data_IF_973891966760
#
_entry.id   IF_973891966760
#
_cell.length_a   1.000
_cell.length_b   1.000
_cell.length_c   1.000
_cell.angle_alpha   90.00
_cell.angle_beta   90.00
_cell.angle_gamma   90.00
#
_symmetry.space_group_name_H-M   'P 1'
#
loop_
_entity.id
_entity.type
_entity.pdbx_description
1 polymer ?
#
# COMPACT_ATOMS: atom_id res chain seq x y z
N UNK A 1 91.11 -13.81 23.51
CA UNK A 1 90.65 -14.05 22.08
C UNK A 1 89.33 -13.90 22.51
N UNK A 2 88.73 -14.21 21.01
CA UNK A 2 87.16 -13.27 21.19
C UNK A 2 86.24 -14.42 20.73
N UNK A 3 84.87 -13.61 20.99
CA UNK A 3 83.39 -14.13 20.78
C UNK A 3 83.16 -15.43 21.26
N UNK A 4 81.61 -15.09 21.59
CA UNK A 4 80.35 -15.03 20.37
C UNK A 4 79.06 -14.66 21.93
N UNK A 5 78.62 -13.37 21.59
CA UNK A 5 77.25 -13.24 21.48
C UNK A 5 76.48 -13.41 20.48
N UNK A 6 75.87 -15.05 20.08
CA UNK A 6 74.25 -15.22 19.31
C UNK A 6 73.33 -15.29 20.09
N UNK A 7 72.59 -13.49 19.17
CA UNK A 7 71.39 -13.04 19.54
C UNK A 7 70.61 -13.47 18.71
N UNK A 8 69.33 -14.24 19.28
CA UNK A 8 68.40 -14.70 18.57
C UNK A 8 67.66 -13.96 17.86
N UNK A 9 67.45 -13.56 16.60
CA UNK A 9 66.54 -12.87 15.54
C UNK A 9 66.31 -13.92 14.72
N UNK A 10 64.93 -14.33 14.83
CA UNK A 10 64.20 -14.86 13.84
C UNK A 10 62.74 -14.94 13.75
N UNK A 11 61.94 -14.56 14.44
CA UNK A 11 60.80 -14.99 14.60
C UNK A 11 59.39 -13.86 14.35
N UNK A 12 59.90 -12.50 14.53
CA UNK A 12 58.94 -11.55 14.19
C UNK A 12 58.54 -10.56 12.93
N UNK A 13 59.82 -10.88 12.14
CA UNK A 13 59.74 -10.25 10.36
C UNK A 13 58.74 -11.32 9.43
N UNK A 14 58.43 -12.89 9.67
CA UNK A 14 57.64 -13.50 9.31
C UNK A 14 56.32 -13.44 9.52
N UNK A 15 55.56 -12.89 10.44
CA UNK A 15 54.12 -12.68 11.15
C UNK A 15 53.84 -11.61 10.67
N UNK A 16 54.60 -10.43 10.25
CA UNK A 16 54.08 -9.11 10.19
C UNK A 16 53.91 -9.33 8.27
N UNK A 17 54.89 -9.87 7.31
CA UNK A 17 54.27 -9.93 6.39
C UNK A 17 53.09 -10.76 5.85
N UNK A 18 52.39 -11.73 6.80
CA UNK A 18 51.73 -13.04 6.19
C UNK A 18 50.18 -12.05 6.73
N UNK A 19 50.59 -10.85 7.93
CA UNK A 19 49.09 -10.16 8.09
C UNK A 19 49.16 -9.21 7.42
N UNK A 20 50.02 -8.39 6.33
CA UNK A 20 49.64 -7.78 5.49
C UNK A 20 49.38 -8.33 4.41
N UNK A 21 49.69 -9.25 3.67
CA UNK A 21 48.71 -10.13 2.83
C UNK A 21 47.60 -10.67 2.88
N UNK A 22 47.34 -11.02 3.97
CA UNK A 22 45.91 -11.29 4.61
C UNK A 22 44.92 -10.35 3.96
N UNK A 23 45.38 -9.18 4.91
CA UNK A 23 44.76 -7.90 5.01
C UNK A 23 44.55 -7.24 3.86
N UNK A 24 45.49 -6.87 2.03
CA UNK A 24 45.14 -7.09 1.25
C UNK A 24 44.36 -7.79 0.59
N UNK A 25 44.58 -9.21 0.37
CA UNK A 25 43.68 -9.84 0.07
C UNK A 25 42.09 -9.72 0.06
N UNK A 26 42.42 -9.66 1.45
CA UNK A 26 40.99 -8.98 1.72
C UNK A 26 40.16 -7.93 1.68
N UNK A 27 41.08 -7.03 1.76
CA UNK A 27 40.55 -5.68 0.64
C UNK A 27 40.24 -5.91 -0.70
N UNK A 28 41.43 -6.40 -1.75
CA UNK A 28 41.14 -6.56 -2.96
C UNK A 28 39.80 -7.45 -3.34
N UNK A 29 39.40 -8.64 -1.89
CA UNK A 29 38.08 -9.36 -2.43
C UNK A 29 37.17 -8.67 -2.38
N UNK A 30 36.86 -7.61 -1.18
CA UNK A 30 35.83 -7.10 -0.97
C UNK A 30 35.32 -5.85 -1.85
N UNK A 31 36.37 -5.38 -2.55
CA UNK A 31 36.23 -4.18 -3.80
C UNK A 31 35.68 -5.00 -4.84
N UNK A 32 36.10 -6.37 -5.19
CA UNK A 32 35.28 -6.83 -6.43
C UNK A 32 34.02 -7.41 -6.23
N UNK A 33 33.75 -7.70 -4.78
CA UNK A 33 32.18 -7.96 -4.59
C UNK A 33 31.45 -6.72 -4.59
N UNK A 34 32.00 -5.37 -4.24
CA UNK A 34 31.24 -4.44 -4.17
C UNK A 34 31.25 -4.04 -5.74
N UNK A 35 32.03 -3.97 -6.71
CA UNK A 35 31.87 -3.01 -8.15
C UNK A 35 30.44 -4.53 -8.86
N UNK A 36 30.96 -5.81 -8.55
CA UNK A 36 30.13 -7.09 -9.36
C UNK A 36 28.08 -6.63 -8.36
N UNK A 37 28.17 -6.01 -7.25
CA UNK A 37 26.98 -6.17 -6.60
C UNK A 37 26.65 -4.59 -6.97
N UNK A 38 27.04 -3.49 -7.31
CA UNK A 38 26.66 -2.64 -7.81
C UNK A 38 26.28 -2.64 -9.60
N UNK A 39 26.67 -3.84 -10.42
CA UNK A 39 26.64 -3.92 -11.44
C UNK A 39 25.21 -4.87 -11.83
N UNK A 40 25.39 -5.70 -10.55
CA UNK A 40 23.90 -6.33 -10.52
C UNK A 40 22.56 -5.91 -10.29
N UNK A 41 23.25 -4.77 -9.53
CA UNK A 41 21.71 -3.65 -8.95
C UNK A 41 21.60 -2.82 -10.16
N UNK A 42 22.34 -2.15 -11.12
CA UNK A 42 22.42 -1.76 -12.04
C UNK A 42 21.39 -2.10 -13.18
N UNK A 43 21.75 -3.12 -13.10
CA UNK A 43 21.51 -3.77 -14.35
C UNK A 43 19.69 -4.32 -13.94
N UNK A 44 20.05 -4.79 -12.21
CA UNK A 44 18.32 -4.87 -11.82
C UNK A 44 17.18 -3.75 -11.97
N UNK A 45 17.79 -2.46 -11.81
CA UNK A 45 17.22 -1.22 -11.84
C UNK A 45 16.60 -1.22 -13.22
N UNK A 46 17.79 -1.46 -14.06
CA UNK A 46 17.48 -0.94 -16.00
C UNK A 46 16.29 -2.23 -15.99
N UNK A 47 16.65 -3.33 -15.61
CA UNK A 47 15.14 -4.33 -16.10
C UNK A 47 13.83 -3.77 -16.02
N UNK A 48 13.67 -3.29 -15.00
CA UNK A 48 12.45 -2.96 -14.12
C UNK A 48 11.73 -1.68 -15.41
N UNK A 49 12.45 -0.89 -16.14
CA UNK A 49 12.52 0.34 -16.97
C UNK A 49 11.52 -0.26 -17.97
N UNK A 50 10.83 -1.74 -18.26
CA UNK A 50 10.38 -2.26 -19.23
C UNK A 50 8.54 -2.65 -18.93
N UNK A 51 8.00 -2.59 -17.98
CA UNK A 51 6.68 -2.82 -18.19
C UNK A 51 5.90 -1.39 -18.83
N UNK A 52 6.02 -1.80 -20.38
CA UNK A 52 5.32 -0.78 -20.41
C UNK A 52 3.59 -1.61 -20.18
N UNK A 53 2.99 -0.83 -19.81
CA UNK A 53 1.15 -0.79 -19.56
C UNK A 53 0.56 -1.07 -20.93
N UNK A 54 0.01 -2.15 -21.17
CA UNK A 54 -0.11 -2.43 -22.34
C UNK A 54 -1.71 -1.87 -21.90
N UNK A 55 -2.10 -0.63 -22.37
CA UNK A 55 -3.45 -0.26 -22.19
C UNK A 55 -4.35 -1.41 -23.18
N UNK A 56 -5.18 -2.22 -22.27
CA UNK A 56 -6.14 -3.66 -23.33
C UNK A 56 -7.16 -2.27 -23.53
N UNK A 57 -7.61 -2.63 -24.99
CA UNK A 57 -8.26 -1.13 -25.94
C UNK A 57 -10.16 -1.48 -24.98
N UNK A 58 -10.52 -0.37 -24.41
CA UNK A 58 -11.70 -0.58 -23.84
C UNK A 58 -12.78 -0.06 -24.90
N UNK A 59 -13.36 -0.90 -25.20
CA UNK A 59 -14.67 -0.47 -26.39
C UNK A 59 -16.08 -0.63 -25.35
N UNK A 60 -17.01 0.58 -26.11
CA UNK A 60 -18.27 0.89 -25.45
C UNK A 60 -18.99 0.74 -27.40
N UNK A 61 -20.14 -0.75 -26.38
CA UNK A 61 -21.24 -1.22 -27.07
C UNK A 61 -22.51 -0.91 -26.19
N UNK A 62 -22.85 0.48 -27.12
CA UNK A 62 -23.91 1.12 -26.21
C UNK A 62 -23.81 1.60 -24.92
N UNK A 63 -24.38 1.16 -24.04
CA UNK A 63 -23.81 1.34 -22.27
C UNK A 63 -23.38 0.58 -21.45
N UNK A 64 -22.56 -0.56 -22.21
CA UNK A 64 -21.45 -1.76 -21.81
C UNK A 64 -20.12 -1.08 -22.48
N UNK A 65 -19.05 -1.46 -21.20
CA UNK A 65 -17.87 -0.97 -21.46
C UNK A 65 -16.89 -2.66 -21.44
N UNK A 66 -16.67 -3.00 -22.41
CA UNK A 66 -15.90 -4.21 -22.56
C UNK A 66 -14.35 -4.27 -22.79
N UNK A 67 -13.43 -4.98 -22.26
CA UNK A 67 -12.11 -5.29 -22.51
C UNK A 67 -11.89 -6.38 -23.70
N UNK A 68 -12.99 -7.18 -23.92
CA UNK A 68 -12.77 -8.45 -24.84
C UNK A 68 -14.20 -7.88 -25.88
N UNK A 69 -13.91 -7.71 -27.53
CA UNK A 69 -15.16 -8.44 -28.42
C UNK A 69 -15.06 -9.43 -28.79
N UNK A 70 -16.56 -10.33 -28.61
CA UNK A 70 -16.54 -11.37 -29.76
C UNK A 70 -17.86 -11.12 -31.18
N UNK A 71 -16.78 -11.76 -31.66
CA UNK A 71 -17.41 -11.28 -33.01
C UNK A 71 -18.87 -11.04 -33.47
N UNK A 72 -20.02 -11.12 -32.89
CA UNK A 72 -21.26 -10.93 -33.70
C UNK A 72 -21.65 -9.14 -32.72
N UNK A 73 -20.83 -9.04 -31.98
CA UNK A 73 -20.93 -7.39 -31.54
C UNK A 73 -19.82 -6.60 -31.95
N UNK A 74 -18.97 -6.37 -32.91
CA UNK A 74 -17.79 -5.71 -33.64
C UNK A 74 -18.52 -4.77 -34.50
N UNK A 75 -20.47 -4.39 -34.81
CA UNK A 75 -20.73 -3.81 -35.98
C UNK A 75 -21.38 -2.96 -35.11
N UNK A 76 -21.50 -2.35 -33.75
CA UNK A 76 -21.93 -1.37 -33.15
C UNK A 76 -20.91 -0.80 -32.07
N UNK A 77 -19.78 -1.39 -31.62
CA UNK A 77 -18.97 -0.86 -30.71
C UNK A 77 -18.09 0.04 -30.86
N UNK A 78 -18.16 1.52 -30.48
CA UNK A 78 -16.32 2.01 -30.67
C UNK A 78 -15.79 1.63 -29.86
N UNK A 79 -14.44 1.86 -30.37
CA UNK A 79 -13.25 1.54 -29.59
C UNK A 79 -12.98 3.39 -29.18
N UNK A 80 -12.98 3.30 -27.59
CA UNK A 80 -12.84 4.42 -26.71
C UNK A 80 -11.28 4.26 -26.41
N UNK A 81 -10.27 4.77 -27.58
CA UNK A 81 -8.97 5.29 -27.35
C UNK A 81 -8.79 6.33 -26.39
N UNK A 82 -8.21 6.63 -25.26
CA UNK A 82 -7.76 7.18 -23.98
C UNK A 82 -8.61 8.03 -23.65
N UNK A 83 -9.72 8.13 -23.30
CA UNK A 83 -10.18 9.96 -22.37
C UNK A 83 -9.13 9.41 -21.45
N UNK A 84 -8.10 10.53 -21.04
CA UNK A 84 -7.24 10.32 -19.55
C UNK A 84 -8.56 11.05 -18.86
N UNK A 85 -8.27 10.27 -18.36
CA UNK A 85 -8.65 10.69 -16.84
C UNK A 85 -8.18 11.10 -15.89
N UNK A 86 -8.29 12.93 -16.46
CA UNK A 86 -8.27 13.77 -16.03
C UNK A 86 -8.67 14.14 -14.53
N UNK A 87 -8.54 13.92 -13.66
CA UNK A 87 -9.14 14.68 -12.14
C UNK A 87 -8.69 15.94 -12.50
N UNK A 88 -9.74 16.92 -12.72
CA UNK A 88 -9.59 18.26 -12.55
C UNK A 88 -8.70 18.60 -11.29
N UNK A 89 -8.30 19.05 -11.24
CA UNK A 89 -6.72 20.01 -10.30
C UNK A 89 -7.54 21.03 -10.07
N UNK A 90 -7.70 21.31 -8.31
CA UNK A 90 -8.77 21.67 -7.81
C UNK A 90 -8.03 23.33 -7.97
N UNK A 91 -8.79 23.94 -9.25
CA UNK A 91 -8.30 25.58 -9.46
C UNK A 91 -8.87 26.27 -8.58
N UNK A 92 -7.31 27.32 -8.31
CA UNK A 92 -8.42 27.88 -7.14
C UNK A 92 -9.34 29.11 -8.20
N UNK A 93 -10.02 29.38 -7.13
CA UNK A 93 -11.29 30.84 -7.75
C UNK A 93 -10.79 32.33 -7.75
N UNK A 94 -10.12 32.24 -8.65
CA UNK A 94 -9.94 33.69 -9.00
C UNK A 94 -11.20 34.33 -9.87
N UNK A 95 -11.70 34.90 -8.71
CA UNK A 95 -13.05 35.74 -9.87
C UNK A 95 -12.63 36.78 -10.81
N UNK A 96 -13.68 36.57 -11.90
CA UNK A 96 -13.54 37.59 -13.29
C UNK A 96 -14.67 37.85 -14.07
N UNK A 97 -15.26 38.93 -14.09
CA UNK A 97 -16.47 39.11 -14.44
C UNK A 97 -17.35 38.77 -15.81
N UNK A 98 -18.62 38.19 -15.49
CA UNK A 98 -19.01 37.54 -16.60
C UNK A 98 -19.11 38.75 -18.26
N UNK A 99 -18.66 38.10 -19.02
CA UNK A 99 -19.07 38.24 -20.86
C UNK A 99 -20.00 37.46 -20.99
N UNK A 100 -21.10 37.95 -21.36
CA UNK A 100 -22.00 37.16 -21.98
C UNK A 100 -21.50 37.00 -23.96
N UNK A 101 -22.12 35.56 -24.17
CA UNK A 101 -22.88 35.97 -25.45
C UNK A 101 -23.96 34.89 -26.09
N UNK A 102 -24.49 36.02 -26.61
CA UNK A 102 -25.35 36.01 -28.18
C UNK A 102 -26.61 34.24 -27.98
N UNK A 103 -27.50 34.34 -28.49
CA UNK A 103 -28.39 33.38 -28.80
C UNK A 103 -27.28 32.81 -30.27
N UNK A 104 -28.02 31.73 -30.44
CA UNK A 104 -27.69 30.79 -31.65
C UNK A 104 -28.43 29.47 -31.28
N UNK A 105 -29.46 28.70 -32.13
CA UNK A 105 -30.43 27.31 -32.17
C UNK A 105 -29.67 26.31 -32.35
N UNK A 106 -30.02 25.28 -31.48
CA UNK A 106 -30.53 23.48 -30.94
C UNK A 106 -29.37 22.91 -32.35
N UNK A 107 -29.54 21.66 -31.52
CA UNK A 107 -29.56 20.80 -30.76
C UNK A 107 -28.58 19.91 -29.98
N UNK A 108 -28.84 19.35 -28.77
CA UNK A 108 -28.70 18.24 -28.22
C UNK A 108 -26.47 18.16 -27.86
N UNK A 109 -26.55 18.03 -26.65
CA UNK A 109 -25.46 17.75 -25.92
C UNK A 109 -24.78 19.18 -24.90
N UNK A 110 -25.33 19.84 -24.27
CA UNK A 110 -24.58 20.82 -23.24
C UNK A 110 -23.80 19.99 -22.17
N UNK A 111 -23.21 20.24 -21.74
CA UNK A 111 -21.96 19.66 -20.71
C UNK A 111 -23.05 19.16 -19.47
N UNK A 112 -22.79 17.98 -19.55
CA UNK A 112 -23.39 17.05 -18.31
C UNK A 112 -22.92 17.95 -16.82
N UNK A 113 -23.28 19.28 -16.39
CA UNK A 113 -23.55 19.39 -15.64
C UNK A 113 -23.34 18.28 -14.39
N UNK A 114 -22.73 17.61 -13.41
CA UNK A 114 -22.77 16.48 -12.91
C UNK A 114 -23.99 16.23 -12.11
N UNK A 115 -25.09 16.13 -12.72
CA UNK A 115 -26.52 15.63 -12.19
C UNK A 115 -25.80 16.21 -10.52
N UNK A 116 -26.33 17.19 -9.89
CA UNK A 116 -26.03 17.46 -8.85
C UNK A 116 -27.10 16.88 -7.84
N UNK A 117 -26.54 15.62 -7.17
CA UNK A 117 -27.47 15.13 -6.15
C UNK A 117 -28.16 15.80 -5.06
N UNK A 118 -29.61 15.63 -5.40
CA UNK A 118 -30.04 16.86 -4.25
C UNK A 118 -29.02 16.59 -2.69
N UNK A 119 -29.28 17.29 -2.17
CA UNK A 119 -28.88 18.07 -1.35
C UNK A 119 -29.41 17.31 -0.30
N UNK A 120 -30.74 16.72 -0.27
CA UNK A 120 -31.57 15.74 0.74
C UNK A 120 -30.53 14.28 0.73
N UNK A 121 -30.73 14.06 -0.78
CA UNK A 121 -30.55 12.64 -1.37
C UNK A 121 -29.26 12.61 -0.55
N UNK A 122 -28.14 13.38 -0.85
CA UNK A 122 -26.72 12.99 -0.15
C UNK A 122 -26.94 13.27 1.27
N UNK A 123 -27.28 13.96 1.97
CA UNK A 123 -27.49 13.49 3.21
C UNK A 123 -28.11 12.44 3.79
N UNK A 124 -29.14 12.27 3.42
CA UNK A 124 -29.67 10.70 3.76
C UNK A 124 -28.65 9.43 3.46
N UNK A 125 -27.82 9.71 2.56
CA UNK A 125 -26.67 8.35 2.38
C UNK A 125 -25.22 8.69 3.28
N UNK A 126 -25.12 10.38 3.63
CA UNK A 126 -24.53 10.43 4.59
C UNK A 126 -24.57 9.96 6.19
N UNK A 127 -25.75 10.09 6.33
CA UNK A 127 -26.55 9.34 7.93
C UNK A 127 -26.68 7.92 7.98
N UNK A 128 -26.73 6.98 6.42
CA UNK A 128 -26.79 5.96 6.33
C UNK A 128 -25.32 5.54 6.35
N UNK A 129 -24.15 6.16 5.74
CA UNK A 129 -23.02 5.70 5.88
C UNK A 129 -22.55 6.14 7.39
N UNK A 130 -22.66 7.16 8.55
CA UNK A 130 -22.86 6.99 9.34
C UNK A 130 -22.72 5.76 10.57
N UNK A 131 -24.50 5.46 9.91
CA UNK A 131 -24.86 4.69 10.99
C UNK A 131 -24.62 3.14 10.81
N UNK A 132 -24.04 2.86 9.32
CA UNK A 132 -23.54 1.45 8.88
C UNK A 132 -21.58 1.56 10.11
N UNK A 133 -21.41 2.41 10.10
CA UNK A 133 -19.85 2.38 10.43
C UNK A 133 -20.11 2.63 12.00
N UNK A 134 -20.94 3.11 12.24
CA UNK A 134 -21.03 3.35 13.83
C UNK A 134 -21.97 1.40 14.37
N UNK A 135 -22.23 1.10 13.16
CA UNK A 135 -22.99 -0.70 13.96
C UNK A 135 -21.55 -1.06 13.94
N UNK A 136 -20.83 -1.22 12.80
CA UNK A 136 -19.53 -1.85 12.63
C UNK A 136 -18.49 -1.83 13.89
N UNK A 137 -18.48 -0.65 14.07
CA UNK A 137 -17.41 0.28 15.39
C UNK A 137 -18.11 -1.01 16.87
N UNK A 138 -19.38 -0.92 16.71
CA UNK A 138 -19.65 -1.62 17.94
C UNK A 138 -19.64 -3.16 17.37
N UNK A 139 -19.80 -3.75 16.73
CA UNK A 139 -19.57 -5.38 16.14
C UNK A 139 -17.95 -5.56 16.49
N UNK A 140 -17.13 -4.85 16.18
CA UNK A 140 -15.34 -4.55 16.69
C UNK A 140 -15.22 -4.16 17.90
N UNK A 141 -15.66 -3.45 18.69
CA UNK A 141 -15.64 -3.38 19.80
C UNK A 141 -16.15 -4.66 20.89
N UNK A 142 -17.32 -4.95 20.40
CA UNK A 142 -17.74 -6.15 21.11
C UNK A 142 -16.72 -7.28 20.94
N UNK A 143 -16.49 -7.85 19.56
CA UNK A 143 -15.22 -8.68 19.47
C UNK A 143 -13.89 -8.59 20.13
N UNK A 144 -13.62 -7.16 20.33
CA UNK A 144 -12.39 -6.84 20.76
C UNK A 144 -12.59 -7.22 22.30
N UNK A 145 -13.47 -6.98 22.74
CA UNK A 145 -14.04 -7.33 24.34
C UNK A 145 -13.88 -8.78 24.25
N UNK A 146 -14.45 -10.02 23.55
CA UNK A 146 -14.71 -11.40 23.76
C UNK A 146 -12.73 -11.83 23.48
N UNK A 147 -11.92 -11.13 22.65
CA UNK A 147 -11.00 -11.45 22.17
C UNK A 147 -10.18 -11.15 23.65
N UNK A 148 -10.03 -10.25 24.18
CA UNK A 148 -9.27 -9.70 25.32
C UNK A 148 -10.09 -10.92 26.59
N UNK A 149 -10.89 -11.35 26.94
CA UNK A 149 -11.50 -12.35 27.91
C UNK A 149 -11.08 -13.44 27.42
N UNK A 150 -10.88 -14.06 26.17
CA UNK A 150 -10.28 -15.12 25.98
C UNK A 150 -8.59 -15.19 25.80
N UNK A 151 -7.90 -13.87 25.89
CA UNK A 151 -6.67 -13.46 26.04
C UNK A 151 -6.30 -13.52 27.52
N UNK A 152 -7.38 -13.22 28.17
CA UNK A 152 -7.44 -13.82 30.14
C UNK A 152 -6.20 -12.85 30.12
N UNK A 153 -5.50 -11.98 30.07
CA UNK A 153 -4.40 -10.48 30.38
C UNK A 153 -2.72 -11.49 30.03
N UNK A 154 -2.90 -12.16 29.12
CA UNK A 154 -1.81 -13.15 28.70
C UNK A 154 -1.59 -14.35 28.99
N UNK A 155 -2.84 -15.04 29.83
CA UNK A 155 -2.78 -16.73 29.96
C UNK A 155 -4.31 -17.16 29.96
N UNK A 156 -4.35 -17.03 28.22
CA UNK A 156 -5.25 -18.16 27.94
C UNK A 156 -5.62 -19.37 28.33
N UNK A 157 -6.76 -19.58 29.26
CA UNK A 157 -7.07 -21.48 29.66
C UNK A 157 -6.66 -22.06 28.99
N UNK A 158 -5.90 -23.35 29.33
CA UNK A 158 -5.55 -24.08 28.65
C UNK A 158 -6.72 -25.03 28.53
N UNK A 159 -7.00 -26.02 27.11
CA UNK A 159 -7.48 -26.79 26.85
C UNK A 159 -7.63 -28.11 26.88
N UNK A 160 -7.90 -29.03 27.49
CA UNK A 160 -7.79 -30.83 27.48
C UNK A 160 -7.08 -31.09 26.51
N UNK A 161 -7.61 -30.63 25.23
CA UNK A 161 -6.88 -30.68 23.96
C UNK A 161 -5.58 -30.48 23.60
N UNK A 162 -5.03 -29.24 24.29
CA UNK A 162 -4.00 -28.72 24.50
C UNK A 162 -2.64 -28.95 25.57
N UNK A 163 -3.47 -30.14 26.58
CA UNK A 163 -2.61 -30.65 27.61
C UNK A 163 -1.46 -31.79 26.77
N UNK A 164 -1.88 -32.06 26.06
CA UNK A 164 -1.15 -33.03 25.23
C UNK A 164 0.25 -32.60 24.63
N UNK A 165 -0.19 -31.29 23.90
CA UNK A 165 0.80 -30.95 22.81
C UNK A 165 0.74 -29.20 23.51
N UNK A 166 1.81 -29.20 23.93
CA UNK A 166 2.26 -27.53 24.31
C UNK A 166 2.57 -26.50 23.15
N UNK A 167 2.74 -26.93 21.99
CA UNK A 167 2.86 -25.99 20.80
C UNK A 167 1.70 -25.76 20.23
N UNK A 168 0.56 -26.19 20.19
CA UNK A 168 -0.87 -25.95 20.10
C UNK A 168 -1.32 -24.49 20.69
N UNK A 169 -0.74 -24.90 21.97
CA UNK A 169 -1.23 -23.53 23.03
C UNK A 169 -0.41 -22.21 22.79
N UNK A 170 0.47 -22.67 22.22
CA UNK A 170 1.91 -20.93 21.85
C UNK A 170 1.18 -21.04 20.74
N UNK A 171 0.99 -21.78 19.54
CA UNK A 171 0.58 -21.06 18.02
C UNK A 171 -1.14 -20.76 18.75
N UNK A 172 -2.03 -21.07 19.28
CA UNK A 172 -3.13 -20.52 20.12
C UNK A 172 -3.32 -19.13 20.41
N UNK A 173 -2.24 -18.76 21.26
CA UNK A 173 -1.75 -17.69 22.28
C UNK A 173 -1.46 -16.58 21.05
N UNK A 174 -0.78 -17.22 20.16
CA UNK A 174 -0.10 -16.08 19.51
C UNK A 174 -0.83 -15.69 17.84
N UNK A 175 -1.91 -16.87 17.89
CA UNK A 175 -3.07 -16.11 16.99
C UNK A 175 -4.36 -14.91 17.40
N UNK A 176 -5.09 -15.19 18.90
CA UNK A 176 -5.39 -14.62 19.79
C UNK A 176 -4.74 -13.12 19.88
N UNK A 177 -3.54 -12.95 19.92
CA UNK A 177 -2.42 -12.09 19.83
C UNK A 177 -2.57 -11.06 18.51
N UNK A 178 -2.38 -12.09 17.24
CA UNK A 178 -3.08 -11.49 16.19
C UNK A 178 -3.67 -10.83 15.74
N UNK A 179 -4.84 -11.89 15.76
CA UNK A 179 -6.24 -10.95 16.12
C UNK A 179 -6.61 -9.89 16.83
N UNK A 180 -6.08 -9.86 18.39
CA UNK A 180 -6.12 -8.92 19.03
C UNK A 180 -6.04 -7.83 17.91
N UNK A 181 -4.27 -7.81 17.87
CA UNK A 181 -4.05 -6.41 17.04
C UNK A 181 -4.42 -6.20 15.46
N UNK A 182 -4.92 -7.01 14.75
CA UNK A 182 -5.80 -6.96 13.60
C UNK A 182 -7.14 -6.01 13.82
N UNK A 183 -8.03 -6.52 15.12
CA UNK A 183 -9.05 -5.75 15.17
C UNK A 183 -8.80 -4.54 16.06
N UNK A 184 -7.65 -4.34 16.20
CA UNK A 184 -7.44 -3.22 16.77
C UNK A 184 -7.41 -1.89 16.01
N UNK A 185 -6.59 -2.32 14.84
CA UNK A 185 -6.06 -1.37 13.87
C UNK A 185 -7.22 -1.85 12.97
N UNK A 186 -8.37 -2.44 12.99
CA UNK A 186 -10.03 -2.36 12.02
C UNK A 186 -10.68 -0.98 12.87
N UNK A 187 -10.78 -1.17 14.59
CA UNK A 187 -11.38 -0.09 15.47
C UNK A 187 -10.93 0.99 14.86
N UNK A 188 -9.64 1.58 14.86
CA UNK A 188 -8.74 2.52 14.93
C UNK A 188 -9.55 3.17 13.24
N UNK A 189 -9.34 2.47 12.11
CA UNK A 189 -9.66 2.88 11.08
C UNK A 189 -11.11 3.15 10.98
N UNK A 190 -12.18 2.58 11.80
CA UNK A 190 -13.09 2.79 11.72
C UNK A 190 -13.43 4.24 12.26
N UNK A 191 -12.92 4.42 13.51
CA UNK A 191 -13.11 5.48 13.94
C UNK A 191 -12.47 6.61 13.19
N UNK A 192 -11.32 6.47 12.54
CA UNK A 192 -10.89 7.50 11.72
C UNK A 192 -12.10 7.75 10.19
N UNK A 193 -12.84 7.07 9.80
CA UNK A 193 -13.72 6.98 9.09
C UNK A 193 -14.36 7.97 9.70
N UNK A 194 -15.62 7.43 10.32
CA UNK A 194 -16.05 8.24 10.96
C UNK A 194 -16.05 9.71 11.99
N UNK A 195 -14.72 10.40 11.91
CA UNK A 195 -14.43 11.48 12.37
C UNK A 195 -14.60 12.14 10.68
N UNK A 196 -13.89 11.57 9.66
CA UNK A 196 -13.96 12.17 8.35
C UNK A 196 -15.50 12.46 8.06
N UNK A 197 -16.59 11.63 8.42
CA UNK A 197 -17.80 11.96 7.99
C UNK A 197 -18.39 13.00 8.95
N UNK A 198 -17.73 13.22 9.99
CA UNK A 198 -18.72 14.37 10.91
C UNK A 198 -17.64 15.46 10.49
N UNK A 199 -16.43 15.74 10.11
CA UNK A 199 -16.05 16.68 9.32
C UNK A 199 -16.47 17.16 7.95
N UNK A 200 -16.96 16.39 7.56
CA UNK A 200 -17.93 16.30 5.97
C UNK A 200 -19.03 17.07 6.39
N UNK A 201 -19.19 16.95 7.32
CA UNK A 201 -20.75 17.57 7.99
C UNK A 201 -20.79 19.25 8.27
N UNK A 202 -19.67 19.50 8.98
CA UNK A 202 -19.41 20.85 9.37
C UNK A 202 -18.88 21.80 8.15
N UNK A 203 -18.28 21.50 7.21
CA UNK A 203 -17.71 21.94 5.86
C UNK A 203 -19.15 22.39 5.13
N UNK A 204 -20.39 21.97 4.99
CA UNK A 204 -21.08 22.18 4.59
C UNK A 204 -22.47 22.91 5.11
N UNK A 205 -21.68 23.54 5.99
CA UNK A 205 -22.85 24.56 6.27
C UNK A 205 -22.36 25.73 6.84
#
# INVERSE_FOLDING_TARGET
MPSFFVAKQGSSRRAAAFVAYSLTMLFMLKSAHSAAIALCLGLYILGYASAGSAQQPIYRCGNEFTNTVSDPLARGCQRVEGASVSVPAPRPLKAQPAALPRAGTTPQGGPIAGARVDTQEQRARDADARQILSAELKRAEARQLELQRDYNQGEPERRADESRNYQKYLDRVAEIKASLARNESDIASIRRELARQQGAALVGK
#
